data_IF_829430520765
#
_entry.id   IF_829430520765
#
_cell.length_a   1.000
_cell.length_b   1.000
_cell.length_c   1.000
_cell.angle_alpha   90.00
_cell.angle_beta   90.00
_cell.angle_gamma   90.00
#
_symmetry.space_group_name_H-M   'P 1'
#
loop_
_entity.id
_entity.type
_entity.pdbx_description
1 polymer ?
#
# COMPACT_ATOMS: atom_id res chain seq x y z
N UNK A 1 -37.15 13.39 -47.14
CA UNK A 1 -37.74 13.41 -46.04
C UNK A 1 -36.79 12.40 -44.99
N UNK A 2 -35.87 12.98 -44.13
CA UNK A 2 -35.55 12.05 -42.99
C UNK A 2 -36.32 11.59 -42.17
N UNK A 3 -36.64 10.60 -41.56
CA UNK A 3 -37.64 9.89 -40.89
C UNK A 3 -36.69 9.85 -39.58
N UNK A 4 -36.35 11.00 -38.65
CA UNK A 4 -35.95 11.37 -36.92
C UNK A 4 -36.82 10.15 -36.46
N UNK A 5 -35.80 8.97 -36.36
CA UNK A 5 -36.98 8.59 -35.14
C UNK A 5 -36.62 8.47 -33.76
N UNK A 6 -36.99 9.13 -33.07
CA UNK A 6 -36.98 9.82 -31.39
C UNK A 6 -36.85 8.50 -31.04
N UNK A 7 -35.87 8.47 -29.86
CA UNK A 7 -35.73 7.41 -28.26
C UNK A 7 -36.99 7.30 -27.81
N UNK A 8 -37.48 6.16 -27.55
CA UNK A 8 -38.69 6.20 -26.93
C UNK A 8 -38.34 6.23 -25.07
N UNK A 9 -38.93 6.79 -24.39
CA UNK A 9 -39.17 6.93 -22.75
C UNK A 9 -38.95 5.37 -22.45
N UNK A 10 -39.15 4.95 -22.64
CA UNK A 10 -39.25 3.38 -22.30
C UNK A 10 -38.10 2.19 -22.44
N UNK A 11 -37.71 2.42 -23.71
CA UNK A 11 -36.23 1.79 -23.99
C UNK A 11 -34.79 2.74 -23.29
N UNK A 12 -35.53 3.64 -22.70
CA UNK A 12 -34.87 4.46 -22.14
C UNK A 12 -34.67 4.05 -20.45
N UNK A 13 -35.70 3.42 -20.00
CA UNK A 13 -36.21 3.21 -18.81
C UNK A 13 -36.12 1.47 -18.51
N UNK A 14 -35.68 1.01 -19.31
CA UNK A 14 -35.53 -0.40 -19.44
C UNK A 14 -33.91 -0.51 -19.32
N UNK A 15 -33.40 0.28 -19.98
CA UNK A 15 -31.82 0.41 -20.00
C UNK A 15 -31.03 0.82 -18.73
N UNK A 16 -31.66 1.61 -18.00
CA UNK A 16 -31.38 2.31 -16.81
C UNK A 16 -31.47 1.37 -15.64
N UNK A 17 -33.01 0.71 -16.06
CA UNK A 17 -32.71 -0.12 -14.69
C UNK A 17 -32.07 -1.69 -14.66
N UNK A 18 -31.74 -2.41 -16.34
CA UNK A 18 -30.75 -3.44 -16.26
C UNK A 18 -29.49 -2.91 -15.39
N UNK A 19 -28.86 -1.56 -16.07
CA UNK A 19 -27.58 -0.84 -15.47
C UNK A 19 -27.86 -0.84 -14.26
N UNK A 20 -28.60 -0.77 -13.34
CA UNK A 20 -29.13 -0.44 -11.99
C UNK A 20 -28.55 -1.75 -11.26
N UNK A 21 -29.35 -2.81 -12.20
CA UNK A 21 -29.40 -3.93 -11.55
C UNK A 21 -27.65 -4.73 -11.35
N UNK A 22 -27.39 -4.34 -12.51
CA UNK A 22 -25.50 -4.98 -12.87
C UNK A 22 -24.90 -4.13 -11.78
N UNK A 23 -24.66 -2.65 -12.14
CA UNK A 23 -23.91 -1.86 -10.31
C UNK A 23 -24.39 -2.38 -9.40
N UNK A 24 -25.50 -2.97 -8.78
CA UNK A 24 -25.64 -3.33 -7.82
C UNK A 24 -25.29 -4.53 -7.07
N UNK A 25 -24.31 -5.12 -8.21
CA UNK A 25 -23.75 -6.53 -8.26
C UNK A 25 -22.64 -6.17 -8.09
N UNK A 26 -22.08 -5.33 -9.35
CA UNK A 26 -20.73 -4.91 -9.73
C UNK A 26 -19.88 -4.27 -8.68
N UNK A 27 -20.24 -3.11 -8.03
CA UNK A 27 -19.77 -2.28 -7.20
C UNK A 27 -18.96 -2.29 -5.90
N UNK A 28 -20.16 -3.49 -5.01
CA UNK A 28 -19.58 -4.43 -3.84
C UNK A 28 -18.43 -4.88 -4.47
N UNK A 29 -18.50 -5.85 -5.28
CA UNK A 29 -17.07 -6.85 -5.52
C UNK A 29 -16.01 -5.83 -6.30
N UNK A 30 -16.48 -4.71 -6.58
CA UNK A 30 -15.24 -3.96 -7.52
C UNK A 30 -14.90 -3.30 -6.18
N UNK A 31 -15.03 -2.75 -5.18
CA UNK A 31 -14.55 -1.79 -3.88
C UNK A 31 -13.59 -3.27 -3.33
N UNK A 32 -14.08 -4.66 -3.39
CA UNK A 32 -13.59 -5.62 -2.75
C UNK A 32 -12.12 -5.97 -3.20
N UNK A 33 -12.08 -5.68 -4.46
CA UNK A 33 -10.84 -6.01 -5.82
C UNK A 33 -9.80 -4.89 -5.64
N UNK A 34 -10.68 -3.59 -5.55
CA UNK A 34 -9.41 -2.93 -4.88
C UNK A 34 -8.64 -2.64 -3.77
N UNK A 35 -9.64 -2.89 -2.75
CA UNK A 35 -9.08 -2.93 -1.67
C UNK A 35 -7.53 -4.35 -1.49
N UNK A 36 -8.38 -5.38 -2.14
CA UNK A 36 -7.00 -6.38 -2.50
C UNK A 36 -5.61 -6.40 -2.85
N UNK A 37 -6.26 -5.16 -4.12
CA UNK A 37 -4.99 -4.53 -5.01
C UNK A 37 -4.54 -3.79 -4.14
N UNK A 38 -4.98 -2.82 -3.28
CA UNK A 38 -3.88 -2.11 -2.39
C UNK A 38 -3.15 -2.82 -1.08
N UNK A 39 -3.88 -3.70 -0.86
CA UNK A 39 -2.67 -4.92 0.25
C UNK A 39 -1.71 -5.40 -0.36
N UNK A 40 -2.32 -5.36 -1.53
CA UNK A 40 -0.93 -6.42 -2.51
C UNK A 40 -0.07 -5.35 -2.80
N UNK A 41 -0.50 -4.42 -3.03
CA UNK A 41 0.81 -3.09 -2.83
C UNK A 41 1.41 -3.07 -1.92
N UNK A 42 0.81 -2.71 -0.79
CA UNK A 42 1.51 -2.71 0.70
C UNK A 42 2.38 -3.84 0.91
N UNK A 43 2.08 -4.81 0.73
CA UNK A 43 2.88 -5.76 0.64
C UNK A 43 4.31 -6.29 -0.23
N UNK A 44 3.90 -5.38 -1.25
CA UNK A 44 4.91 -5.04 -2.32
C UNK A 44 6.30 -4.01 -2.01
N UNK A 45 5.72 -2.94 -1.38
CA UNK A 45 6.10 -1.85 -1.08
C UNK A 45 6.91 -2.62 0.19
N UNK A 46 6.47 -3.26 1.26
CA UNK A 46 7.40 -4.00 2.53
C UNK A 46 8.58 -4.26 1.90
N UNK A 47 8.36 -5.61 1.08
CA UNK A 47 9.45 -6.07 0.01
C UNK A 47 10.43 -5.42 -0.47
N UNK A 48 9.95 -3.87 -1.45
CA UNK A 48 11.11 -3.10 -1.76
C UNK A 48 11.68 -2.13 -0.22
N UNK A 49 11.32 -1.86 1.05
CA UNK A 49 11.78 -1.39 1.98
C UNK A 49 12.51 -2.42 2.45
N UNK A 50 12.24 -3.72 2.31
CA UNK A 50 13.34 -4.61 3.08
C UNK A 50 14.75 -4.60 2.22
N UNK A 51 14.69 -4.54 0.70
CA UNK A 51 15.71 -4.60 0.24
C UNK A 51 16.61 -3.48 0.47
N UNK A 52 15.93 -1.76 0.47
CA UNK A 52 16.91 -0.85 1.09
C UNK A 52 17.12 -0.94 2.30
N UNK A 53 16.79 -1.53 3.44
CA UNK A 53 17.67 -2.28 4.32
C UNK A 53 18.45 -2.83 4.36
N UNK A 54 18.57 -4.02 3.56
CA UNK A 54 19.31 -4.61 3.76
C UNK A 54 20.60 -4.48 2.81
N UNK A 55 19.98 -3.35 1.29
CA UNK A 55 21.32 -2.63 0.41
C UNK A 55 22.27 -1.62 1.97
N UNK A 56 21.27 -0.56 2.63
CA UNK A 56 21.99 0.02 3.66
C UNK A 56 22.77 -0.69 4.39
N UNK A 57 22.80 -1.66 4.96
CA UNK A 57 23.16 -2.83 5.67
C UNK A 57 24.56 -2.75 5.28
N UNK A 58 24.42 -3.31 3.77
CA UNK A 58 25.70 -3.85 3.57
C UNK A 58 26.54 -2.99 2.95
N UNK A 59 25.98 -1.40 2.59
CA UNK A 59 26.74 -0.54 3.01
C UNK A 59 27.51 0.20 4.29
N UNK A 60 27.19 -0.56 5.45
CA UNK A 60 27.70 0.22 6.60
C UNK A 60 27.67 -0.98 7.62
N UNK A 61 28.62 -1.97 7.17
CA UNK A 61 29.69 -3.08 7.66
C UNK A 61 28.44 -4.34 8.18
N UNK A 62 26.87 -4.61 7.81
CA UNK A 62 25.75 -5.38 8.37
C UNK A 62 25.28 -4.68 9.44
N UNK A 63 25.20 -2.91 9.72
CA UNK A 63 24.59 -2.35 10.37
C UNK A 63 23.44 -1.97 10.04
N UNK A 64 22.12 -2.36 10.52
CA UNK A 64 20.97 -1.36 9.68
C UNK A 64 20.71 0.08 10.50
N UNK A 65 20.16 0.96 9.87
CA UNK A 65 19.66 2.26 9.93
C UNK A 65 18.84 2.44 11.54
N UNK A 66 19.29 3.38 12.10
CA UNK A 66 18.57 3.60 13.69
C UNK A 66 17.30 4.22 12.88
N UNK A 67 16.30 4.40 13.67
CA UNK A 67 14.64 5.01 14.28
C UNK A 67 14.76 6.07 13.42
N UNK A 68 16.13 6.83 13.87
CA UNK A 68 16.13 8.45 13.68
C UNK A 68 16.34 8.83 12.34
N UNK A 69 16.45 8.37 11.65
CA UNK A 69 17.09 8.62 9.89
C UNK A 69 15.96 8.08 9.22
N UNK A 70 14.91 6.85 9.24
CA UNK A 70 14.42 6.07 8.26
C UNK A 70 13.87 7.27 7.54
N UNK A 71 13.06 8.38 7.26
CA UNK A 71 12.73 9.23 6.82
C UNK A 71 13.92 10.36 5.74
N UNK A 72 15.01 9.95 6.04
CA UNK A 72 16.70 10.62 5.48
C UNK A 72 16.85 10.03 4.63
N UNK A 73 17.64 8.45 5.72
CA UNK A 73 18.58 7.79 4.90
C UNK A 73 17.90 6.41 4.34
N UNK A 74 16.67 6.40 4.56
CA UNK A 74 16.31 4.81 4.32
C UNK A 74 15.45 5.59 2.64
N UNK A 75 14.47 6.09 3.07
CA UNK A 75 13.70 7.23 2.11
C UNK A 75 14.43 7.53 0.68
N UNK A 76 15.96 8.21 1.09
CA UNK A 76 16.59 8.35 -0.39
C UNK A 76 17.42 6.96 -0.96
N UNK A 77 16.80 5.98 -0.51
CA UNK A 77 17.01 4.42 -1.26
C UNK A 77 15.83 3.78 -1.85
N UNK A 78 14.89 4.19 -1.36
CA UNK A 78 13.19 4.03 -1.92
C UNK A 78 13.32 4.76 -3.39
N UNK A 79 12.26 3.66 -4.28
CA UNK A 79 12.13 4.59 -5.56
C UNK A 79 11.49 5.51 -5.17
N UNK A 80 11.16 6.43 -6.61
CA UNK A 80 10.10 7.78 -6.48
C UNK A 80 8.86 7.69 -6.48
N UNK A 81 8.39 6.40 -6.38
CA UNK A 81 6.32 6.23 -6.99
C UNK A 81 6.76 5.07 -5.44
N UNK A 82 7.43 5.53 -4.27
CA UNK A 82 6.75 4.86 -3.08
C UNK A 82 5.93 5.64 -2.61
N UNK A 83 5.02 4.91 -2.54
CA UNK A 83 3.44 5.66 -2.11
C UNK A 83 2.97 4.63 -1.49
N UNK A 84 1.89 5.36 -0.47
CA UNK A 84 0.90 4.73 0.52
C UNK A 84 -0.56 4.24 -0.39
N UNK A 85 -0.67 3.10 -0.90
CA UNK A 85 -1.56 2.64 -1.88
C UNK A 85 -2.96 3.28 -1.54
N UNK A 86 -3.18 3.26 -0.01
CA UNK A 86 -5.19 3.81 0.41
C UNK A 86 -4.92 5.31 0.13
N UNK A 87 -3.78 6.37 0.55
CA UNK A 87 -4.05 7.97 0.65
C UNK A 87 -3.22 8.32 -0.30
N UNK A 88 -2.32 7.62 -0.97
CA UNK A 88 -1.46 8.28 -2.07
C UNK A 88 0.02 9.12 -1.47
N UNK A 89 -0.40 9.10 -0.60
CA UNK A 89 0.81 10.23 0.50
C UNK A 89 2.10 9.50 0.38
N UNK A 90 3.26 10.27 0.43
CA UNK A 90 4.51 9.72 -0.06
C UNK A 90 5.44 10.28 1.40
N UNK A 91 6.95 9.98 1.49
CA UNK A 91 7.82 9.79 2.90
C UNK A 91 6.73 9.68 3.97
N UNK A 92 6.77 10.44 4.65
CA UNK A 92 6.75 10.08 6.12
C UNK A 92 4.89 9.60 6.18
N UNK A 93 4.07 9.66 5.00
CA UNK A 93 3.08 9.02 4.77
C UNK A 93 2.97 7.84 4.04
N UNK A 94 4.01 7.33 4.01
CA UNK A 94 4.26 5.82 3.23
C UNK A 94 5.35 4.68 4.08
N UNK A 95 6.16 5.71 4.36
CA UNK A 95 7.45 4.80 5.11
C UNK A 95 7.67 5.25 6.55
N UNK A 96 7.42 4.88 8.09
CA UNK A 96 8.14 5.19 9.18
C UNK A 96 8.74 4.17 10.07
N UNK A 97 9.65 4.59 11.18
CA UNK A 97 9.69 4.05 12.10
C UNK A 97 9.30 4.66 13.72
N UNK A 98 9.38 3.32 14.55
CA UNK A 98 8.84 3.44 15.89
C UNK A 98 7.56 2.33 15.83
N UNK A 99 7.50 2.46 17.15
CA UNK A 99 5.92 1.85 17.45
C UNK A 99 4.63 2.76 17.53
N UNK A 100 3.51 1.83 16.80
CA UNK A 100 2.36 2.74 16.59
C UNK A 100 1.84 3.72 15.96
N UNK A 101 1.62 4.00 15.00
CA UNK A 101 0.47 4.23 14.05
C UNK A 101 -0.20 3.27 13.17
N UNK A 102 -1.60 2.69 13.61
CA UNK A 102 -2.33 1.55 12.52
C UNK A 102 -2.43 2.41 11.77
N UNK A 103 -1.84 3.00 10.74
CA UNK A 103 -2.28 3.73 9.73
C UNK A 103 -2.08 2.96 8.60
N UNK A 104 -3.51 2.76 7.90
CA UNK A 104 -3.52 2.13 6.54
C UNK A 104 -2.60 2.58 5.00
N UNK A 105 -2.15 1.33 5.02
CA UNK A 105 -1.02 1.26 3.41
C UNK A 105 0.21 1.88 4.03
N UNK A 106 0.76 2.41 5.34
CA UNK A 106 2.05 2.65 5.58
C UNK A 106 2.96 1.49 6.46
N UNK A 107 4.02 1.67 5.81
CA UNK A 107 5.34 0.41 6.18
C UNK A 107 6.00 1.36 7.43
N UNK A 108 6.14 0.63 8.57
CA UNK A 108 6.36 0.30 9.57
C UNK A 108 7.96 -0.48 9.63
N UNK A 109 9.13 0.50 9.81
CA UNK A 109 10.45 -0.32 10.13
C UNK A 109 10.76 -0.36 11.32
N UNK A 110 11.20 -1.15 12.38
CA UNK A 110 11.93 -1.05 14.02
C UNK A 110 12.61 -2.04 13.66
N UNK A 111 13.68 -1.17 14.31
CA UNK A 111 15.41 -1.58 14.36
C UNK A 111 15.49 -1.77 16.10
N UNK A 112 14.84 -0.76 16.69
CA UNK A 112 15.45 -0.34 17.96
C UNK A 112 15.07 -2.01 19.33
N UNK A 113 14.25 -2.51 18.74
CA UNK A 113 13.49 -3.95 19.46
C UNK A 113 14.92 -5.12 19.58
N UNK A 114 15.95 -5.02 18.40
CA UNK A 114 16.97 -5.83 17.56
C UNK A 114 18.43 -5.49 18.01
N UNK A 115 18.67 -3.95 18.27
CA UNK A 115 20.49 -3.25 18.50
C UNK A 115 20.39 -3.85 16.84
N UNK A 116 21.90 -2.92 16.43
CA UNK A 116 22.11 -3.01 15.07
C UNK A 116 22.29 -4.31 14.16
N UNK A 117 21.52 -5.02 14.50
CA UNK A 117 22.07 -6.65 13.94
C UNK A 117 20.46 -7.16 13.65
N UNK A 118 19.51 -6.20 13.77
CA UNK A 118 18.45 -7.28 13.32
C UNK A 118 17.01 -5.62 13.09
N UNK A 119 16.02 -5.69 12.35
CA UNK A 119 14.77 -5.13 12.28
C UNK A 119 13.80 -6.36 12.17
N UNK A 120 12.20 -5.05 11.90
CA UNK A 120 10.96 -5.91 11.59
C UNK A 120 10.64 -5.13 10.17
N UNK A 121 9.46 -5.11 9.52
CA UNK A 121 8.71 -4.59 8.51
C UNK A 121 7.63 -5.09 8.81
N UNK A 122 6.79 -4.04 9.05
CA UNK A 122 5.22 -4.37 9.31
C UNK A 122 4.14 -2.99 8.11
N UNK A 123 3.84 -3.29 7.26
CA UNK A 123 2.89 -3.43 6.39
C UNK A 123 1.18 -3.61 7.16
N UNK A 124 0.17 -2.36 6.93
CA UNK A 124 -1.45 -2.21 7.66
C UNK A 124 -2.08 -2.49 6.31
N UNK A 125 -3.29 -3.16 6.12
CA UNK A 125 -3.58 -3.04 5.15
C UNK A 125 -5.45 -2.33 5.68
N UNK A 126 -6.20 -2.66 5.14
CA UNK A 126 -7.51 -1.88 5.69
C UNK A 126 -8.16 -2.27 6.58
N UNK A 127 -8.28 -3.29 7.28
CA UNK A 127 -8.29 -3.62 9.01
C UNK A 127 -7.62 -4.85 9.04
N UNK A 128 -6.33 -4.93 8.91
CA UNK A 128 -5.59 -6.23 9.21
C UNK A 128 -4.41 -5.55 9.25
N UNK A 129 -3.05 -6.25 10.43
CA UNK A 129 -1.85 -5.70 10.34
C UNK A 129 -1.30 -6.87 9.28
N UNK A 130 -0.44 -6.87 8.13
CA UNK A 130 0.09 -7.24 7.00
C UNK A 130 1.47 -7.85 7.76
N UNK A 131 1.80 -8.30 8.98
CA UNK A 131 3.34 -8.51 9.44
C UNK A 131 4.51 -9.20 8.20
N UNK A 132 5.29 -8.49 8.24
CA UNK A 132 6.14 -9.33 7.49
C UNK A 132 7.68 -8.84 8.31
N UNK A 133 7.77 -10.03 9.75
CA UNK A 133 8.99 -10.05 10.86
C UNK A 133 9.82 -11.02 9.70
N UNK A 134 10.84 -9.89 9.52
CA UNK A 134 12.13 -10.44 8.76
C UNK A 134 12.81 -10.61 10.03
N UNK A 135 13.57 -11.12 10.79
CA UNK A 135 14.67 -11.40 11.61
C UNK A 135 15.96 -11.63 10.83
N UNK A 136 16.91 -10.62 10.94
CA UNK A 136 17.93 -10.86 10.27
C UNK A 136 18.36 -12.31 10.04
N UNK A 137 18.80 -12.77 9.38
CA UNK A 137 19.43 -14.26 8.70
C UNK A 137 21.19 -14.49 9.74
N UNK A 138 21.34 -14.53 10.72
CA UNK A 138 22.00 -15.03 11.81
C UNK A 138 21.66 -16.61 12.38
#
# INVERSE_FOLDING_TARGET
>A
MRSERGFTLIELMIVVVIIGILAAIAIPNFIRMQDRAKEASVKANMHTAQLAVEDYAVMNDGNYAGHTNIHTTLAAMLPTNFKNPFTGATGSGAITSGSTANAQGVVYYDHATYGATGYTIQGYGKSSVLTLTLTSGQ
#
